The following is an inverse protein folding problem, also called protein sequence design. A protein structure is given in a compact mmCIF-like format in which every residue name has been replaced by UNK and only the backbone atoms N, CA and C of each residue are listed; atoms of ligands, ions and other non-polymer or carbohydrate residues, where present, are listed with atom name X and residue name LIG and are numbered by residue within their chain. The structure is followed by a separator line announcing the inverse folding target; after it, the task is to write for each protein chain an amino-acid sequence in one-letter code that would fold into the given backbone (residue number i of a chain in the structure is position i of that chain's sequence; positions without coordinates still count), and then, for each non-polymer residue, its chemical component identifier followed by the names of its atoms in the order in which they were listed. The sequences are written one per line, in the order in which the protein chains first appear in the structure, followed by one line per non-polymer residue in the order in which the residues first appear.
data_IF_552820320339
#
_entry.id   IF_552820320339
#
_cell.length_a   1.000
_cell.length_b   1.000
_cell.length_c   1.000
_cell.angle_alpha   90.00
_cell.angle_beta   90.00
_cell.angle_gamma   90.00
#
_symmetry.space_group_name_H-M   'P 1'
#
loop_
_entity.id
_entity.type
_entity.pdbx_description
1 polymer ?
#
# COMPACT_ATOMS: atom_id res chain seq x y z
N UNK A 1 -29.00 36.62 -9.86
CA UNK A 1 -29.39 35.54 -10.63
C UNK A 1 -27.75 34.81 -10.88
N UNK A 2 -27.15 34.24 -10.77
CA UNK A 2 -27.06 32.99 -9.98
C UNK A 2 -25.65 32.32 -10.08
N UNK A 3 -24.82 32.00 -8.84
CA UNK A 3 -23.41 31.44 -8.67
C UNK A 3 -23.43 30.46 -9.49
N UNK A 4 -22.07 30.62 -10.59
CA UNK A 4 -21.95 29.71 -11.17
C UNK A 4 -20.78 29.08 -10.67
N UNK A 5 -20.99 28.37 -9.58
CA UNK A 5 -19.97 27.80 -8.98
C UNK A 5 -19.42 26.78 -9.76
N UNK A 6 -18.26 26.85 -10.75
CA UNK A 6 -17.35 25.87 -11.01
C UNK A 6 -16.90 24.80 -9.83
N UNK A 7 -17.12 23.38 -10.19
CA UNK A 7 -17.11 22.51 -9.25
C UNK A 7 -15.25 22.57 -9.65
N UNK A 8 -14.77 22.79 -8.13
CA UNK A 8 -12.98 22.70 -8.46
C UNK A 8 -12.65 21.29 -9.03
N UNK A 9 -11.80 21.38 -10.04
CA UNK A 9 -10.88 20.25 -10.55
C UNK A 9 -10.10 19.85 -9.39
N UNK A 10 -10.53 19.42 -8.69
CA UNK A 10 -9.69 18.59 -7.60
C UNK A 10 -9.59 17.44 -8.62
N UNK A 11 -8.65 16.82 -8.95
CA UNK A 11 -8.51 15.66 -9.25
C UNK A 11 -8.65 14.67 -7.97
N UNK A 12 -9.69 14.03 -8.09
CA UNK A 12 -9.79 13.08 -7.01
C UNK A 12 -8.93 12.26 -7.42
N UNK A 13 -7.38 12.27 -7.89
CA UNK A 13 -6.26 10.96 -7.06
C UNK A 13 -7.06 10.20 -6.15
N UNK A 14 -7.95 9.55 -6.73
CA UNK A 14 -8.58 8.27 -6.04
C UNK A 14 -7.78 7.60 -5.20
N UNK A 15 -8.30 7.79 -4.04
CA UNK A 15 -7.29 6.67 -3.09
C UNK A 15 -8.03 5.80 -3.16
N UNK A 16 -7.25 4.61 -3.97
CA UNK A 16 -7.79 3.61 -4.15
C UNK A 16 -7.86 2.86 -2.97
N UNK A 17 -8.57 2.69 -2.39
CA UNK A 17 -8.58 1.49 -1.30
C UNK A 17 -8.75 0.48 -1.67
N UNK A 18 -7.88 -1.09 -1.19
CA UNK A 18 -8.37 -2.61 -1.64
C UNK A 18 -8.32 -3.10 0.25
N UNK A 19 -9.34 -3.71 0.49
CA UNK A 19 -9.31 -4.67 1.50
C UNK A 19 -8.52 -5.90 0.92
N UNK A 20 -7.91 -6.64 1.64
CA UNK A 20 -7.31 -8.06 1.28
C UNK A 20 -7.24 -8.71 2.44
N UNK A 21 -7.63 -10.17 2.54
CA UNK A 21 -7.31 -11.10 3.39
C UNK A 21 -5.85 -11.55 3.26
N UNK A 22 -4.56 -11.77 4.16
CA UNK A 22 -3.56 -12.27 4.65
C UNK A 22 -3.73 -13.23 5.41
N UNK A 23 -3.82 -14.51 5.48
CA UNK A 23 -4.21 -15.43 6.56
C UNK A 23 -6.05 -15.33 6.70
N UNK A 24 -5.37 -15.07 7.90
CA UNK A 24 -6.86 -15.21 8.90
C UNK A 24 -7.47 -13.27 9.26
N UNK A 25 -6.07 -12.50 8.80
CA UNK A 25 -6.03 -10.93 9.05
C UNK A 25 -6.81 -10.35 7.57
N UNK A 26 -7.87 -8.97 8.59
CA UNK A 26 -7.71 -8.52 7.01
C UNK A 26 -7.25 -7.07 6.79
N UNK A 27 -6.32 -6.75 6.04
CA UNK A 27 -5.74 -5.72 5.60
C UNK A 27 -5.94 -4.59 4.72
N UNK A 28 -5.95 -3.81 4.75
CA UNK A 28 -6.57 -2.43 3.93
C UNK A 28 -5.41 -1.81 3.04
N UNK A 29 -5.05 -1.85 2.06
CA UNK A 29 -4.36 -1.37 0.94
C UNK A 29 -4.81 -0.47 0.48
N UNK A 30 -3.78 1.48 1.20
CA UNK A 30 -4.15 2.53 0.57
C UNK A 30 -3.18 3.03 -0.68
N UNK A 31 -3.94 2.80 -1.84
CA UNK A 31 -3.16 3.14 -2.72
C UNK A 31 -2.50 4.66 -2.43
N UNK A 32 -0.63 5.35 -2.16
CA UNK A 32 -0.42 6.59 -2.19
C UNK A 32 0.03 6.84 -3.67
N UNK A 33 -0.15 5.69 -5.07
CA UNK A 33 0.37 6.23 -6.25
C UNK A 33 2.16 5.79 -6.80
N UNK A 34 1.90 5.18 -7.85
CA UNK A 34 3.65 4.54 -8.22
C UNK A 34 3.45 3.51 -8.04
N UNK A 35 2.29 2.53 -7.55
CA UNK A 35 2.74 1.02 -6.92
C UNK A 35 3.07 1.01 -5.60
N UNK A 36 3.01 2.31 -4.81
CA UNK A 36 3.46 2.50 -3.42
C UNK A 36 1.76 2.53 -2.92
N UNK A 37 1.88 1.65 -1.48
CA UNK A 37 0.83 1.51 -0.71
C UNK A 37 0.70 1.77 0.58
N UNK A 38 -0.18 2.41 1.63
CA UNK A 38 0.35 2.31 2.85
C UNK A 38 -0.27 0.30 3.47
N UNK A 39 -0.32 0.13 4.44
CA UNK A 39 -0.88 -1.18 4.68
C UNK A 39 -1.30 -0.86 6.14
N UNK A 40 -2.82 -1.35 6.59
CA UNK A 40 -3.47 -0.61 7.62
C UNK A 40 -3.96 -2.13 7.94
N UNK A 41 -4.24 -2.00 9.43
CA UNK A 41 -5.32 -3.17 10.06
C UNK A 41 -6.02 -2.75 10.25
N UNK A 42 -7.52 -2.56 9.98
CA UNK A 42 -8.68 -1.54 10.38
C UNK A 42 -8.15 -0.35 10.42
N UNK A 43 -8.50 0.92 11.12
CA UNK A 43 -7.90 2.48 11.26
C UNK A 43 -6.59 2.36 11.39
N UNK A 44 -5.48 1.36 12.31
CA UNK A 44 -3.89 1.44 12.62
C UNK A 44 -3.42 1.08 11.28
N UNK A 45 -2.53 2.15 11.13
CA UNK A 45 -1.26 2.30 9.74
C UNK A 45 0.17 1.05 10.49
N UNK A 46 0.27 -0.08 9.73
CA UNK A 46 1.07 -1.22 10.39
C UNK A 46 2.64 -0.68 9.46
N UNK A 47 2.58 -0.21 7.98
CA UNK A 47 3.85 0.13 7.18
C UNK A 47 3.12 0.52 5.78
N UNK A 48 4.12 0.26 4.77
CA UNK A 48 4.06 0.75 3.51
C UNK A 48 5.00 -0.40 2.50
N UNK A 49 4.12 -0.77 1.30
CA UNK A 49 4.79 -1.87 0.44
C UNK A 49 4.32 -1.12 -0.50
N UNK A 50 5.88 -1.00 -1.51
CA UNK A 50 5.98 -0.72 -2.23
C UNK A 50 6.07 -1.58 -3.60
N UNK A 51 5.60 -1.72 -4.79
CA UNK A 51 5.25 -2.89 -6.06
C UNK A 51 6.54 -1.73 -6.43
N UNK A 52 7.84 -2.26 -6.99
CA UNK A 52 8.50 -2.07 -8.03
C UNK A 52 8.63 -2.91 -9.00
N UNK A 53 7.90 -1.99 -9.92
CA UNK A 53 7.92 -2.57 -11.65
C UNK A 53 9.08 -3.07 -12.00
N UNK A 54 9.40 -4.35 -12.14
CA UNK A 54 9.92 -5.41 -12.68
C UNK A 54 10.89 -4.23 -14.33
N UNK A 55 12.23 -3.87 -14.10
CA UNK A 55 12.71 -3.40 -15.52
C UNK A 55 12.04 -4.91 -16.94
N UNK A 56 12.43 -4.53 -17.75
CA UNK A 56 11.73 -5.41 -19.17
C UNK A 56 12.63 -6.64 -19.17
N UNK A 57 13.53 -6.14 -18.63
CA UNK A 57 14.73 -7.39 -18.49
C UNK A 57 14.67 -8.29 -17.28
N UNK A 58 13.54 -8.21 -16.51
CA UNK A 58 13.05 -8.82 -15.04
C UNK A 58 11.69 -8.64 -15.10
N UNK A 59 10.69 -9.50 -15.60
CA UNK A 59 9.01 -9.39 -15.50
C UNK A 59 8.71 -9.82 -14.48
N UNK A 60 9.92 -9.82 -13.36
CA UNK A 60 9.44 -9.82 -11.55
C UNK A 60 8.89 -8.52 -10.85
N UNK A 61 7.92 -8.91 -10.06
CA UNK A 61 7.29 -7.85 -9.25
C UNK A 61 7.77 -7.94 -8.28
N UNK A 62 9.14 -7.60 -7.56
CA UNK A 62 9.36 -7.25 -6.16
C UNK A 62 8.79 -5.92 -5.02
N UNK A 63 8.46 -6.67 -3.83
CA UNK A 63 7.52 -5.75 -2.97
C UNK A 63 8.50 -5.37 -2.21
N UNK A 64 8.93 -4.46 -1.83
CA UNK A 64 9.68 -3.53 -0.69
C UNK A 64 8.31 -3.06 0.78
N UNK A 65 9.13 -3.95 1.60
CA UNK A 65 7.88 -3.27 2.74
C UNK A 65 8.88 -2.38 3.81
N UNK A 66 8.33 -1.33 4.47
CA UNK A 66 8.70 -0.45 5.46
C UNK A 66 7.60 -0.31 6.49
N UNK A 67 8.67 -0.43 7.19
CA UNK A 67 8.08 -0.51 9.05
C UNK A 67 8.40 1.22 9.54
N UNK A 68 6.95 1.78 10.33
CA UNK A 68 7.05 2.49 10.59
C UNK A 68 8.42 3.07 11.56
N UNK A 69 9.17 1.71 11.88
CA UNK A 69 10.24 1.83 12.98
C UNK A 69 11.44 2.42 11.78
N UNK A 70 11.40 2.03 10.63
CA UNK A 70 12.49 1.60 9.76
C UNK A 70 13.67 1.10 9.58
N UNK A 71 13.47 -0.24 10.37
CA UNK A 71 14.24 -1.35 10.91
C UNK A 71 14.31 -2.23 9.89
N UNK A 72 13.38 -2.39 8.78
CA UNK A 72 13.34 -3.75 7.85
C UNK A 72 12.61 -3.01 6.51
N UNK A 73 13.91 -3.13 5.71
CA UNK A 73 13.49 -3.37 4.08
C UNK A 73 13.50 -5.02 3.76
N UNK A 74 12.19 -5.32 3.87
CA UNK A 74 11.81 -6.86 3.20
C UNK A 74 11.78 -6.90 1.67
N UNK A 75 12.42 -7.48 0.73
CA UNK A 75 12.38 -7.68 -0.87
C UNK A 75 11.62 -8.78 -0.79
N UNK A 76 10.49 -9.24 -1.43
CA UNK A 76 9.88 -10.49 -1.92
C UNK A 76 9.45 -10.55 -3.45
N UNK A 77 8.99 -11.30 -4.43
CA UNK A 77 8.24 -11.70 -4.98
C UNK A 77 6.80 -11.37 -4.92
N UNK A 78 6.25 -12.22 -3.53
CA UNK A 78 5.27 -12.65 -3.40
C UNK A 78 4.47 -11.21 -2.20
N UNK A 79 3.30 -10.23 -2.85
CA UNK A 79 3.12 -9.30 -1.62
C UNK A 79 2.22 -9.57 -0.24
N UNK A 80 1.99 -11.06 -0.24
CA UNK A 80 1.29 -11.66 0.65
C UNK A 80 2.48 -11.83 1.67
N UNK A 81 3.51 -12.23 1.27
CA UNK A 81 4.64 -12.51 2.06
C UNK A 81 5.24 -11.01 2.36
N UNK A 82 5.06 -9.88 1.69
CA UNK A 82 5.48 -8.66 2.24
C UNK A 82 4.69 -8.35 3.46
N UNK A 83 2.95 -8.77 3.01
CA UNK A 83 2.33 -7.35 4.12
C UNK A 83 2.16 -8.84 5.38
N UNK A 84 2.62 -9.88 5.06
CA UNK A 84 2.79 -11.28 6.27
C UNK A 84 3.98 -10.54 7.25
N UNK A 85 5.16 -9.84 6.58
CA UNK A 85 5.99 -9.61 7.53
C UNK A 85 5.51 -8.34 8.39
N UNK A 86 4.90 -7.30 7.80
CA UNK A 86 4.80 -6.42 8.14
C UNK A 86 3.39 -6.49 9.41
N UNK A 87 2.54 -7.14 9.32
CA UNK A 87 1.73 -7.67 10.70
C UNK A 87 2.48 -8.67 11.59
N UNK A 88 3.27 -9.37 11.30
CA UNK A 88 4.58 -9.84 12.24
C UNK A 88 4.98 -9.18 12.98
N UNK A 89 5.60 -7.51 12.19
CA UNK A 89 6.36 -7.02 13.28
C UNK A 89 5.96 -5.78 14.12
N UNK A 90 4.28 -5.79 13.73
CA UNK A 90 3.04 -4.80 13.74
C UNK A 90 2.87 -5.72 15.31
N UNK A 91 2.54 -7.02 15.43
CA UNK A 91 2.21 -7.33 16.79
C UNK A 91 3.75 -7.79 17.24
N UNK A 92 4.82 -7.74 17.17
CA UNK A 92 6.00 -8.04 18.38
C UNK A 92 6.24 -6.82 18.93
#
# INVERSE_FOLDING_TARGET
MGEGEQPGDGVDLAQQSQIRAVGDVEVTLLSTGEGRWEVATGSTPIGRLMELPGSLDEPWRHFTVRTPAGDGEGVTDDWRAAVGYLLRVANS
#
